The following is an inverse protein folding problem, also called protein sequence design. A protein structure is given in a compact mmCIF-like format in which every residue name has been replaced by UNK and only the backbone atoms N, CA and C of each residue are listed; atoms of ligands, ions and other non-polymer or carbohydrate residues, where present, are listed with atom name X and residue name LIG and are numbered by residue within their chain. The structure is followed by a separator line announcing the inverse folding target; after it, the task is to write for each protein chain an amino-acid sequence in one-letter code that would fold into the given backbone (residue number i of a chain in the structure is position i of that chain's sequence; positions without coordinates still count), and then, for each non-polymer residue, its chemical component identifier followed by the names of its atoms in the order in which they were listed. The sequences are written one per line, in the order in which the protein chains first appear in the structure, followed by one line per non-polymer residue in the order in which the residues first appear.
data_IF_866991626869
#
_entry.id   IF_866991626869
#
_cell.length_a   1.000
_cell.length_b   1.000
_cell.length_c   1.000
_cell.angle_alpha   90.00
_cell.angle_beta   90.00
_cell.angle_gamma   90.00
#
_symmetry.space_group_name_H-M   'P 1'
#
loop_
_entity.id
_entity.type
_entity.pdbx_description
1 polymer ?
#
# COMPACT_ATOMS: atom_id res chain seq x y z
N UNK A 1 -6.20 -19.56 7.15
CA UNK A 1 -5.30 -19.71 6.27
C UNK A 1 -4.87 -18.12 6.18
N UNK A 2 -3.72 -17.76 5.21
CA UNK A 2 -3.38 -16.33 5.26
C UNK A 2 -4.76 -15.43 4.36
N UNK A 3 -5.03 -14.63 5.03
CA UNK A 3 -5.91 -13.56 4.27
C UNK A 3 -4.89 -12.22 3.58
N UNK A 4 -4.25 -11.45 3.92
CA UNK A 4 -3.83 -10.58 3.31
C UNK A 4 -2.36 -11.19 2.85
N UNK A 5 -2.06 -10.24 1.59
CA UNK A 5 -0.63 -10.23 0.76
C UNK A 5 -0.40 -8.92 0.96
N UNK A 6 0.97 -8.45 1.45
CA UNK A 6 1.83 -7.56 0.89
C UNK A 6 3.27 -7.72 0.24
N UNK A 7 2.67 -6.84 -1.02
CA UNK A 7 4.17 -6.85 -2.37
C UNK A 7 4.77 -5.79 -2.28
N UNK A 8 5.82 -5.87 -2.01
CA UNK A 8 6.72 -4.65 -1.61
C UNK A 8 7.44 -4.17 -3.17
N UNK A 9 7.58 -2.74 -3.05
CA UNK A 9 7.67 -1.90 -4.06
C UNK A 9 9.04 -2.09 -4.34
N UNK A 10 10.32 -2.67 -3.67
CA UNK A 10 11.18 -3.08 -3.58
C UNK A 10 11.60 -4.47 -5.19
N UNK A 11 10.47 -5.22 -5.17
CA UNK A 11 10.54 -6.10 -6.13
C UNK A 11 10.49 -5.84 -7.62
N UNK A 12 10.96 -6.38 -8.46
CA UNK A 12 10.85 -6.13 -9.85
C UNK A 12 9.33 -6.52 -10.43
N UNK A 13 8.67 -5.82 -11.03
CA UNK A 13 7.30 -5.93 -11.44
C UNK A 13 6.47 -6.04 -10.45
N UNK A 14 6.25 -4.99 -9.25
CA UNK A 14 5.45 -5.50 -8.14
C UNK A 14 4.39 -5.06 -8.54
N UNK A 15 4.18 -4.23 -9.32
CA UNK A 15 2.82 -3.46 -9.69
C UNK A 15 2.27 -4.39 -10.69
N UNK A 16 2.81 -4.88 -11.85
CA UNK A 16 2.29 -6.04 -12.67
C UNK A 16 1.64 -7.52 -11.42
N UNK A 17 2.78 -7.93 -10.73
CA UNK A 17 2.25 -8.79 -9.31
C UNK A 17 1.23 -8.54 -8.75
N UNK A 18 0.67 -6.99 -8.18
CA UNK A 18 -0.37 -6.62 -7.62
C UNK A 18 -1.68 -6.92 -8.37
N UNK A 19 -1.66 -6.27 -9.87
CA UNK A 19 -2.77 -6.72 -10.82
C UNK A 19 -2.74 -7.70 -10.64
N UNK A 20 -2.11 -9.05 -11.02
CA UNK A 20 -2.17 -10.31 -11.67
C UNK A 20 -3.50 -11.00 -9.98
N UNK A 21 -2.71 -10.83 -8.79
CA UNK A 21 -3.07 -11.52 -7.44
C UNK A 21 -4.05 -10.56 -7.27
N UNK A 22 -4.58 -9.42 -7.53
CA UNK A 22 -5.63 -8.91 -6.92
C UNK A 22 -6.79 -9.46 -8.22
N UNK A 23 -6.81 -9.78 -9.23
CA UNK A 23 -7.77 -10.20 -9.79
C UNK A 23 -7.78 -12.03 -9.80
N UNK A 24 -7.06 -12.49 -9.82
CA UNK A 24 -7.08 -13.54 -8.93
C UNK A 24 -7.75 -14.13 -7.86
N UNK A 25 -7.52 -13.27 -7.06
CA UNK A 25 -7.80 -13.37 -5.51
C UNK A 25 -9.60 -12.10 -5.59
N UNK A 26 -9.89 -11.86 -6.30
CA UNK A 26 -11.17 -10.85 -6.11
C UNK A 26 -12.23 -11.16 -5.54
N UNK A 27 -12.80 -12.54 -6.07
CA UNK A 27 -14.00 -13.55 -5.25
C UNK A 27 -13.57 -14.09 -3.89
N UNK A 28 -12.19 -14.23 -3.73
CA UNK A 28 -11.63 -14.67 -2.31
C UNK A 28 -11.53 -13.64 -1.57
N UNK A 29 -11.99 -14.21 0.08
CA UNK A 29 -11.78 -13.34 1.44
C UNK A 29 -9.81 -13.35 1.30
N UNK A 30 -9.11 -12.68 0.62
CA UNK A 30 -7.58 -11.95 0.60
C UNK A 30 -7.12 -10.84 0.09
N UNK A 31 -6.60 -10.22 0.50
CA UNK A 31 -6.35 -8.76 0.60
C UNK A 31 -5.03 -8.74 -0.08
N UNK A 32 -4.74 -7.76 -0.84
CA UNK A 32 -3.42 -7.39 -1.51
C UNK A 32 -3.20 -6.79 -1.25
N UNK A 33 -2.01 -6.10 -1.28
CA UNK A 33 -1.96 -4.50 -0.37
C UNK A 33 -0.46 -4.81 -1.06
N UNK A 34 0.24 -3.34 -0.91
CA UNK A 34 1.63 -2.41 -1.09
C UNK A 34 2.22 -2.13 -0.40
N UNK A 35 3.79 -2.50 0.08
CA UNK A 35 4.82 -2.64 0.66
C UNK A 35 6.09 -1.66 0.31
N UNK A 36 6.60 -0.90 1.10
CA UNK A 36 7.76 0.08 0.86
C UNK A 36 7.61 1.03 0.10
N UNK A 37 5.99 1.70 -0.08
CA UNK A 37 5.62 2.76 -0.67
C UNK A 37 6.27 3.89 -0.13
N UNK A 38 7.17 4.75 -1.29
CA UNK A 38 7.75 6.23 -0.53
C UNK A 38 7.15 7.34 -0.76
N UNK A 39 6.46 7.29 -1.85
CA UNK A 39 5.61 8.36 -2.88
C UNK A 39 3.88 8.19 -2.49
N UNK A 40 3.33 9.56 -3.18
CA UNK A 40 1.78 9.50 -3.29
C UNK A 40 1.86 9.10 -4.94
N UNK A 41 2.80 9.01 -5.71
CA UNK A 41 2.22 8.53 -7.34
C UNK A 41 2.99 7.20 -6.94
N UNK A 42 3.87 6.64 -6.47
CA UNK A 42 3.88 4.90 -6.09
C UNK A 42 2.14 4.23 -5.66
N UNK A 43 2.02 5.16 -4.34
CA UNK A 43 1.19 4.91 -3.81
C UNK A 43 -0.23 4.94 -4.78
N UNK A 44 -0.37 5.98 -5.71
CA UNK A 44 -1.83 5.65 -6.51
C UNK A 44 -1.63 4.36 -7.53
N UNK A 45 -0.35 4.30 -8.32
CA UNK A 45 0.04 3.48 -9.04
C UNK A 45 -0.60 1.77 -8.30
N UNK A 46 -0.10 1.63 -7.20
CA UNK A 46 -0.12 0.37 -6.79
C UNK A 46 -2.10 -0.07 -6.48
N UNK A 47 -2.92 1.45 -6.25
CA UNK A 47 -4.03 1.53 -5.95
C UNK A 47 -4.70 1.00 -7.08
N UNK A 48 -4.32 2.09 -8.40
CA UNK A 48 -4.79 1.49 -9.48
C UNK A 48 -4.43 0.00 -10.52
N UNK A 49 -3.43 -0.31 -9.47
CA UNK A 49 -3.25 -1.93 -9.94
C UNK A 49 -4.10 -3.04 -9.43
N UNK A 50 -5.19 -2.15 -8.33
CA UNK A 50 -5.82 -3.19 -7.37
C UNK A 50 -5.35 -3.38 -5.80
N UNK A 51 -4.19 -2.76 -5.10
CA UNK A 51 -3.83 -3.17 -3.66
C UNK A 51 -4.83 -2.04 -3.26
N UNK A 52 -5.54 -2.57 -1.62
CA UNK A 52 -6.59 -2.47 -1.11
C UNK A 52 -5.65 -1.88 0.59
N UNK A 53 -4.78 -1.97 0.70
CA UNK A 53 -3.89 -1.21 1.66
C UNK A 53 -2.24 -0.80 1.58
N UNK A 54 -2.08 0.09 1.99
CA UNK A 54 -0.70 0.53 1.29
C UNK A 54 0.38 1.03 2.79
N UNK A 55 1.59 0.32 2.51
CA UNK A 55 2.74 0.25 3.73
C UNK A 55 4.17 0.79 3.25
N UNK A 56 4.14 2.27 4.11
CA UNK A 56 5.14 2.70 3.70
C UNK A 56 6.41 2.95 5.12
N UNK A 57 7.86 2.47 4.86
CA UNK A 57 8.58 2.81 5.95
C UNK A 57 8.57 4.23 6.80
N UNK A 58 8.40 5.22 6.01
CA UNK A 58 8.15 6.48 6.96
C UNK A 58 6.78 7.04 6.44
N UNK A 59 6.53 7.85 6.99
CA UNK A 59 5.69 9.26 7.87
C UNK A 59 5.33 10.18 6.33
N UNK A 60 4.99 10.06 4.90
CA UNK A 60 4.52 10.87 3.92
C UNK A 60 3.08 11.28 4.02
N UNK A 61 3.08 12.80 4.36
CA UNK A 61 1.85 13.20 4.78
C UNK A 61 1.22 13.26 2.71
N UNK A 62 1.66 13.24 1.64
CA UNK A 62 1.14 13.51 1.15
C UNK A 62 0.66 12.04 0.38
N UNK A 63 1.18 11.02 0.99
CA UNK A 63 1.12 9.30 0.94
C UNK A 63 -0.20 9.19 1.34
N UNK A 64 -0.09 9.24 2.65
CA UNK A 64 -1.78 9.62 3.28
C UNK A 64 -2.62 10.29 3.20
N UNK A 65 -2.39 11.64 2.65
CA UNK A 65 -3.31 12.24 2.04
C UNK A 65 -4.20 11.36 0.66
N UNK A 66 -3.43 11.22 0.08
CA UNK A 66 -3.72 10.36 -1.17
C UNK A 66 -4.30 8.76 -1.21
N UNK A 67 -3.78 8.27 0.06
CA UNK A 67 -4.67 7.04 0.70
C UNK A 67 -5.86 7.26 0.64
N UNK A 68 -6.15 8.74 1.57
CA UNK A 68 -7.38 8.73 2.33
C UNK A 68 -8.47 9.27 1.17
N UNK A 69 -7.76 10.06 0.16
CA UNK A 69 -8.65 10.66 -0.99
C UNK A 69 -9.34 9.10 -2.01
N UNK A 70 -8.55 8.13 -2.17
CA UNK A 70 -8.64 6.71 -2.66
C UNK A 70 -9.81 6.04 -1.07
N UNK A 71 -9.32 6.25 -0.28
CA UNK A 71 -10.24 5.50 1.12
C UNK A 71 -9.02 4.26 0.83
N UNK A 72 -8.26 3.88 1.15
CA UNK A 72 -7.50 2.92 1.03
C UNK A 72 -6.85 3.36 2.48
N UNK A 73 -6.83 2.20 3.72
CA UNK A 73 -5.79 2.56 4.59
C UNK A 73 -4.65 2.13 4.05
N UNK A 74 -4.15 3.12 5.01
CA UNK A 74 -2.55 3.34 4.74
C UNK A 74 -1.49 3.17 6.57
N UNK A 75 -0.41 2.51 6.66
CA UNK A 75 0.08 2.04 7.79
C UNK A 75 1.70 2.73 7.46
N UNK A 76 1.76 3.96 7.98
CA UNK A 76 2.81 4.51 7.77
C UNK A 76 3.84 4.26 8.90
N UNK A 77 5.19 4.13 8.43
CA UNK A 77 6.32 3.94 9.18
C UNK A 77 6.45 5.12 9.75
N UNK A 78 7.14 4.82 11.19
CA UNK A 78 7.84 5.99 12.37
C UNK A 78 9.22 6.17 12.52
N UNK A 79 9.13 6.91 12.54
CA UNK A 79 11.32 7.63 12.99
C UNK A 79 11.61 8.03 13.75
N UNK A 80 10.35 8.73 14.45
CA UNK A 80 10.69 9.71 15.43
C UNK A 80 8.76 9.53 16.10
N UNK A 81 9.27 9.98 17.43
CA UNK A 81 8.16 10.17 18.63
C UNK A 81 6.92 11.25 17.41
N UNK A 82 7.71 12.65 17.06
CA UNK A 82 6.80 13.43 16.25
C UNK A 82 5.97 13.02 15.35
N UNK A 83 6.97 12.09 14.77
CA UNK A 83 6.02 11.21 13.61
C UNK A 83 4.67 10.50 13.89
N UNK A 84 5.40 9.71 15.18
CA UNK A 84 4.02 9.23 15.87
C UNK A 84 2.81 9.99 16.20
N UNK A 85 2.93 11.13 16.39
CA UNK A 85 1.99 12.20 16.98
C UNK A 85 1.35 12.52 15.90
N UNK A 86 1.96 13.18 14.47
CA UNK A 86 1.70 13.69 13.22
C UNK A 86 0.67 12.66 12.23
N UNK A 87 0.59 11.02 12.20
CA UNK A 87 0.20 10.50 11.90
C UNK A 87 -1.09 9.83 11.90
#
# INVERSE_FOLDING_TARGET
GIKAIEITMTVPGALDIIKELSEVYKDQDVIIGAGTVLDPETARACILAGAKFIVSPNLNRETVILCNRYRIPTMPGIMTVKEAIEA
#
